data_IF_933103464523
#
_entry.id   IF_933103464523
#
_cell.length_a   1.000
_cell.length_b   1.000
_cell.length_c   1.000
_cell.angle_alpha   90.00
_cell.angle_beta   90.00
_cell.angle_gamma   90.00
#
_symmetry.space_group_name_H-M   'P 1'
#
loop_
_entity.id
_entity.type
_entity.pdbx_description
1 polymer ?
#
# COMPACT_ATOMS: atom_id res chain seq x y z
N UNK A 1 -9.53 -7.37 1.43
CA UNK A 1 -8.22 -7.00 0.53
C UNK A 1 -7.31 -8.17 0.30
N UNK A 2 -7.12 -7.77 -1.20
CA UNK A 2 -5.86 -8.86 -1.60
C UNK A 2 -4.37 -8.81 -1.68
N UNK A 3 -3.99 -9.30 -1.31
CA UNK A 3 -2.58 -8.92 -1.46
C UNK A 3 -1.95 -9.68 -2.44
N UNK A 4 -1.00 -9.60 -2.80
CA UNK A 4 -0.40 -10.85 -3.99
C UNK A 4 0.33 -11.88 -3.06
N UNK A 5 -0.38 -12.90 -3.23
CA UNK A 5 0.59 -13.95 -2.44
C UNK A 5 1.71 -14.69 -2.76
N UNK A 6 2.64 -13.75 -4.13
CA UNK A 6 3.63 -14.28 -4.21
C UNK A 6 4.53 -13.46 -4.16
N UNK A 7 4.39 -11.89 -2.78
CA UNK A 7 4.76 -10.99 -2.83
C UNK A 7 5.73 -11.68 -0.84
N UNK A 8 6.79 -11.17 -0.88
CA UNK A 8 7.31 -11.43 0.08
C UNK A 8 6.88 -11.33 1.57
N UNK A 9 6.55 -11.55 2.84
CA UNK A 9 5.30 -11.85 3.92
C UNK A 9 5.75 -10.21 4.13
N UNK A 10 6.95 -9.60 4.32
CA UNK A 10 6.91 -8.36 4.86
C UNK A 10 6.60 -7.49 4.02
N UNK A 11 6.48 -7.66 2.77
CA UNK A 11 6.16 -6.49 2.08
C UNK A 11 4.47 -6.36 1.86
N UNK A 12 3.34 -7.75 2.03
CA UNK A 12 2.02 -7.23 2.15
C UNK A 12 1.90 -6.50 3.63
N UNK A 13 2.67 -6.62 4.71
CA UNK A 13 2.61 -5.97 5.65
C UNK A 13 2.69 -4.35 5.52
N UNK A 14 4.08 -4.35 4.63
CA UNK A 14 4.06 -2.86 3.98
C UNK A 14 2.90 -2.55 3.34
N UNK A 15 2.20 -3.18 2.87
CA UNK A 15 1.30 -3.40 1.63
C UNK A 15 -0.08 -2.66 2.51
N UNK A 16 -0.51 -3.53 3.76
CA UNK A 16 -1.32 -2.95 4.87
C UNK A 16 -1.51 -1.64 5.29
N UNK A 17 0.09 -1.51 5.65
CA UNK A 17 0.57 -0.05 6.26
C UNK A 17 -0.11 0.86 5.37
N UNK A 18 0.56 1.07 4.03
CA UNK A 18 -0.07 1.76 3.00
C UNK A 18 -1.03 2.00 2.71
N UNK A 19 -2.35 0.97 2.83
CA UNK A 19 -3.64 0.89 2.60
C UNK A 19 -4.45 1.63 3.60
N UNK A 20 -4.22 1.18 4.82
CA UNK A 20 -4.09 2.33 5.96
C UNK A 20 -4.35 3.86 6.21
N UNK A 21 -2.90 4.11 5.47
CA UNK A 21 -2.66 5.36 5.34
C UNK A 21 -3.32 5.96 3.96
N UNK A 22 -3.64 5.67 2.58
CA UNK A 22 -4.51 5.67 1.67
C UNK A 22 -5.97 5.66 2.56
N UNK A 23 -6.71 5.08 3.26
CA UNK A 23 -7.68 5.43 3.52
C UNK A 23 -8.23 6.35 4.65
N UNK A 24 -6.97 6.43 4.93
CA UNK A 24 -6.84 8.19 5.78
C UNK A 24 -7.27 6.96 7.66
N UNK A 25 -6.97 6.16 7.90
CA UNK A 25 -7.18 5.59 9.28
C UNK A 25 -6.25 5.62 10.16
N UNK A 26 -5.16 6.22 9.17
CA UNK A 26 -4.13 6.37 9.71
C UNK A 26 -3.52 7.55 9.71
N UNK A 27 -3.54 8.61 10.42
CA UNK A 27 -3.45 10.42 9.78
C UNK A 27 -1.93 10.53 9.87
N UNK A 28 -1.76 11.73 8.85
CA UNK A 28 -0.03 12.08 9.67
C UNK A 28 -0.07 12.47 11.05
N UNK A 29 1.20 11.92 11.17
CA UNK A 29 1.71 12.25 13.21
C UNK A 29 0.99 11.38 13.81
N UNK A 30 0.40 9.89 12.90
CA UNK A 30 -0.52 9.40 13.91
C UNK A 30 0.88 8.14 14.24
N UNK A 31 0.71 7.77 16.08
CA UNK A 31 1.01 6.65 16.32
C UNK A 31 0.55 5.27 15.86
N UNK A 32 1.53 4.63 15.34
CA UNK A 32 0.84 3.22 15.02
C UNK A 32 1.30 2.05 15.75
N UNK A 33 0.89 0.81 15.53
CA UNK A 33 0.84 -0.15 16.25
C UNK A 33 2.28 -0.38 16.70
N UNK A 34 2.85 -0.78 17.59
CA UNK A 34 4.00 -1.49 17.69
C UNK A 34 4.51 -2.60 17.15
N UNK A 35 6.09 -2.91 16.71
CA UNK A 35 6.09 -3.89 16.13
C UNK A 35 6.29 -5.46 16.10
N UNK A 36 5.85 -4.90 17.77
CA UNK A 36 5.07 -6.21 18.98
C UNK A 36 3.84 -6.96 18.38
N UNK A 37 2.80 -5.60 18.89
CA UNK A 37 1.27 -5.64 18.25
C UNK A 37 1.41 -6.22 16.76
N UNK A 38 1.95 -5.62 15.92
CA UNK A 38 1.56 -5.93 14.34
C UNK A 38 1.63 -7.59 13.98
N UNK A 39 3.04 -7.70 15.00
CA UNK A 39 3.63 -9.33 14.66
C UNK A 39 2.53 -10.29 15.48
N UNK A 40 1.67 -9.85 16.29
CA UNK A 40 0.59 -10.68 17.07
C UNK A 40 -0.56 -10.80 16.14
N UNK A 41 -0.29 -9.54 15.85
CA UNK A 41 -1.84 -9.27 14.90
C UNK A 41 -1.97 -10.11 13.66
N UNK A 42 -0.46 -10.19 12.92
CA UNK A 42 -0.34 -10.74 11.50
C UNK A 42 0.16 -12.09 11.78
N UNK A 43 -0.01 -12.06 13.16
CA UNK A 43 0.67 -14.34 13.30
C UNK A 43 1.95 -14.49 12.61
N UNK A 44 2.87 -13.38 12.72
CA UNK A 44 4.05 -13.53 11.99
C UNK A 44 5.12 -13.21 13.00
N UNK A 45 5.88 -13.83 12.39
CA UNK A 45 7.46 -13.61 13.28
C UNK A 45 8.11 -11.90 13.49
N UNK A 46 8.60 -11.57 14.69
CA UNK A 46 8.56 -10.29 14.95
C UNK A 46 9.81 -9.71 14.12
N UNK A 47 10.82 -10.46 13.37
CA UNK A 47 11.57 -9.97 12.60
C UNK A 47 11.25 -9.90 10.93
N UNK A 48 10.25 -10.46 10.96
CA UNK A 48 9.42 -10.23 9.85
C UNK A 48 8.78 -9.44 9.98
N UNK A 49 7.91 -8.39 10.72
CA UNK A 49 7.17 -7.64 10.81
C UNK A 49 7.96 -6.30 10.96
N UNK A 50 9.31 -6.22 11.80
CA UNK A 50 10.05 -5.15 11.57
C UNK A 50 10.82 -4.91 10.25
N UNK A 51 10.84 -5.91 9.61
CA UNK A 51 10.88 -5.47 8.20
C UNK A 51 10.53 -4.81 7.41
N UNK A 52 9.07 -4.53 7.44
CA UNK A 52 8.02 -3.94 6.82
C UNK A 52 8.41 -2.53 7.86
N UNK A 53 8.59 -2.09 8.94
CA UNK A 53 8.72 -1.08 9.17
C UNK A 53 9.48 -0.39 8.92
N UNK A 54 10.88 -1.15 8.65
CA UNK A 54 11.92 -0.35 8.20
C UNK A 54 12.07 -0.28 7.35
N UNK A 55 10.92 -1.09 5.75
CA UNK A 55 10.93 -0.80 4.56
C UNK A 55 10.05 0.46 4.15
N UNK A 56 9.06 0.78 5.04
CA UNK A 56 8.15 2.52 4.96
C UNK A 56 9.14 3.40 5.62
N UNK A 57 10.11 3.11 6.64
CA UNK A 57 10.94 3.94 7.58
C UNK A 57 12.33 4.57 6.23
N UNK A 58 12.39 3.37 5.40
CA UNK A 58 13.67 3.78 4.21
C UNK A 58 12.93 5.01 3.36
N UNK A 59 11.62 5.10 3.07
CA UNK A 59 10.22 5.42 1.99
C UNK A 59 10.32 6.79 2.94
N UNK A 60 10.69 6.97 4.18
CA UNK A 60 10.44 7.89 4.82
C UNK A 60 8.26 8.32 4.83
N UNK A 61 7.86 6.94 4.60
CA UNK A 61 6.32 7.01 5.28
C UNK A 61 5.95 6.80 6.59
N UNK A 62 6.98 6.12 7.23
CA UNK A 62 7.01 6.05 8.74
C UNK A 62 8.14 6.49 9.21
N UNK A 63 8.35 7.23 10.50
CA UNK A 63 9.30 7.22 10.90
C UNK A 63 9.41 6.94 12.39
N UNK A 64 10.41 6.75 12.85
CA UNK A 64 10.97 6.56 14.42
C UNK A 64 11.17 7.11 15.50
N UNK A 65 10.37 7.08 16.50
CA UNK A 65 10.45 8.12 17.44
C UNK A 65 11.43 7.27 18.93
N UNK A 66 12.19 7.61 19.04
CA UNK A 66 13.48 6.81 20.04
C UNK A 66 12.41 6.71 21.24
N UNK A 67 12.35 5.32 21.71
CA UNK A 67 11.87 5.08 23.23
C UNK A 67 10.04 5.03 23.24
N UNK A 68 9.48 5.80 22.08
CA UNK A 68 8.00 6.15 22.04
C UNK A 68 7.87 5.59 20.87
N UNK A 69 7.87 4.74 19.74
CA UNK A 69 7.39 4.25 18.66
C UNK A 69 7.28 5.10 16.91
N UNK A 70 6.38 3.94 16.25
CA UNK A 70 6.68 4.86 15.04
C UNK A 70 5.35 5.42 14.66
N UNK A 71 5.90 6.74 13.96
CA UNK A 71 4.36 7.23 13.41
C UNK A 71 4.45 7.47 12.36
N UNK A 72 3.51 7.91 11.24
CA UNK A 72 3.16 8.42 10.12
C UNK A 72 3.55 9.60 10.04
N UNK A 73 4.76 9.26 8.74
CA UNK A 73 5.39 10.79 8.50
C UNK A 73 4.37 11.57 7.95
N UNK A 74 4.67 13.04 7.91
CA UNK A 74 3.54 14.29 7.35
C UNK A 74 3.14 14.28 5.92
N UNK A 75 4.24 13.39 5.33
CA UNK A 75 3.58 13.89 3.75
C UNK A 75 3.84 12.10 3.46
N UNK A 76 3.06 11.78 4.30
CA UNK A 76 3.02 9.30 4.38
C UNK A 76 1.51 9.71 2.69
N UNK A 77 0.85 10.40 3.10
CA UNK A 77 -0.28 10.15 1.79
C UNK A 77 -0.01 10.10 0.60
N UNK A 78 0.71 11.40 0.67
CA UNK A 78 1.01 11.30 -1.18
C UNK A 78 2.09 10.75 -1.71
N UNK A 79 3.27 10.09 -0.46
CA UNK A 79 4.00 9.77 -0.66
C UNK A 79 3.72 7.94 -1.17
N UNK A 80 2.96 7.25 -0.50
CA UNK A 80 2.11 6.10 -0.53
C UNK A 80 1.60 6.26 -2.00
N UNK A 81 0.68 7.48 -2.22
CA UNK A 81 -0.25 7.94 -3.85
C UNK A 81 0.74 7.55 -4.69
N UNK A 82 1.81 8.47 -4.62
CA UNK A 82 3.06 8.20 -5.88
C UNK A 82 3.47 7.01 -5.94
N UNK A 83 4.09 6.07 -5.20
CA UNK A 83 4.60 4.50 -4.68
C UNK A 83 3.02 3.81 -5.44
N UNK A 84 2.00 3.35 -5.25
CA UNK A 84 1.10 2.87 -5.19
C UNK A 84 0.85 3.06 -6.73
N UNK A 85 0.17 4.37 -7.80
CA UNK A 85 0.35 4.80 -9.03
C UNK A 85 1.48 4.65 -9.54
N UNK A 86 2.52 4.19 -9.15
CA UNK A 86 3.75 3.60 -10.34
C UNK A 86 3.82 2.11 -10.18
N UNK A 87 3.54 0.97 -8.72
CA UNK A 87 3.75 0.09 -8.62
C UNK A 87 1.81 -0.28 -10.07
N UNK A 88 0.94 0.12 -9.65
CA UNK A 88 -0.52 -0.17 -10.31
C UNK A 88 0.13 0.09 -12.24
N UNK A 89 0.57 1.15 -12.40
CA UNK A 89 1.12 1.21 -14.04
C UNK A 89 1.96 0.68 -14.65
N UNK A 90 3.02 -0.13 -13.56
CA UNK A 90 4.29 -1.19 -14.15
C UNK A 90 3.57 -2.28 -13.96
N UNK A 91 2.99 -2.70 -13.41
CA UNK A 91 3.03 -4.09 -12.48
C UNK A 91 1.02 -4.73 -13.31
N UNK A 92 -0.19 -3.49 -13.15
CA UNK A 92 -1.41 -4.33 -13.85
C UNK A 92 -1.95 -3.33 -14.85
N UNK A 93 -1.48 -2.28 -15.29
CA UNK A 93 -2.14 -1.82 -16.26
C UNK A 93 -1.35 -2.78 -17.71
N UNK A 94 -0.09 -3.38 -18.01
CA UNK A 94 0.14 -3.81 -18.94
C UNK A 94 -0.45 -4.59 -19.24
N UNK A 95 -0.98 -5.97 -18.00
CA UNK A 95 -2.01 -6.86 -18.48
C UNK A 95 -3.60 -6.82 -19.06
N UNK A 96 -4.08 -5.40 -18.36
CA UNK A 96 -5.32 -4.61 -18.45
C UNK A 96 -5.25 -4.01 -19.83
N UNK A 97 -4.27 -3.64 -20.50
CA UNK A 97 -4.22 -3.36 -21.92
C UNK A 97 -4.26 -4.22 -22.75
N UNK A 98 -3.84 -5.21 -22.75
CA UNK A 98 -3.76 -6.59 -23.38
C UNK A 98 -5.19 -7.54 -23.17
N UNK A 99 -5.67 -7.43 -22.01
CA UNK A 99 -7.22 -7.87 -21.99
C UNK A 99 -8.00 -6.66 -22.72
N UNK A 100 -7.67 -5.47 -22.79
CA UNK A 100 -8.65 -5.07 -23.73
C UNK A 100 -8.40 -4.88 -25.27
N UNK A 101 -7.16 -5.02 -25.78
CA UNK A 101 -6.98 -5.25 -27.10
C UNK A 101 -7.88 -6.56 -27.38
N UNK A 102 -7.64 -7.36 -26.57
CA UNK A 102 -7.85 -9.29 -27.06
C UNK A 102 -9.49 -8.94 -27.03
N UNK A 103 -10.71 -7.82 -26.19
CA UNK A 103 -11.68 -8.45 -26.10
C UNK A 103 -12.79 -7.13 -26.73
N UNK A 104 -11.60 -6.46 -27.71
CA UNK A 104 -12.06 -5.14 -28.25
C UNK A 104 -12.40 -4.29 -27.73
N UNK A 105 -11.97 -3.72 -26.18
CA UNK A 105 -12.55 -2.37 -25.87
C UNK A 105 -11.95 -1.39 -26.47
N UNK A 106 -12.57 -0.57 -27.06
CA UNK A 106 -11.89 0.96 -27.33
C UNK A 106 -12.03 1.90 -25.82
N UNK A 107 -10.88 2.66 -26.27
CA UNK A 107 -11.04 3.97 -24.63
C UNK A 107 -12.06 4.25 -24.59
N UNK A 108 -12.98 5.08 -25.07
CA UNK A 108 -14.50 5.25 -25.11
C UNK A 108 -15.07 4.63 -24.53
N UNK A 109 -15.56 2.80 -24.85
CA UNK A 109 -16.25 2.39 -24.28
C UNK A 109 -15.70 2.36 -22.57
N UNK A 110 -14.10 2.31 -22.43
CA UNK A 110 -14.09 2.26 -21.20
C UNK A 110 -13.89 3.47 -20.59
N UNK A 111 -14.07 4.76 -20.96
CA UNK A 111 -14.77 5.74 -20.54
C UNK A 111 -15.81 5.89 -20.35
N UNK A 112 -16.88 5.75 -20.68
CA UNK A 112 -18.63 5.50 -20.39
C UNK A 112 -18.47 4.34 -19.48
N UNK A 113 -17.91 3.16 -19.43
CA UNK A 113 -18.03 2.07 -18.25
C UNK A 113 -17.22 2.80 -16.59
N UNK A 114 -16.20 3.63 -17.11
CA UNK A 114 -15.33 4.23 -16.08
C UNK A 114 -16.74 4.85 -15.61
N UNK A 115 -16.92 5.76 -16.09
CA UNK A 115 -18.24 6.80 -15.97
C UNK A 115 -19.26 6.91 -14.74
N UNK A 116 -19.89 5.26 -15.35
CA UNK A 116 -21.03 4.76 -15.22
C UNK A 116 -20.75 4.31 -13.51
N UNK A 117 -19.37 4.10 -13.13
CA UNK A 117 -19.14 3.67 -11.55
C UNK A 117 -18.91 4.29 -10.81
N UNK A 118 -18.74 5.29 -11.51
CA UNK A 118 -19.06 6.73 -10.48
C UNK A 118 -20.25 6.57 -9.52
N UNK A 119 -20.23 7.01 -7.90
CA UNK A 119 -21.48 7.10 -7.33
C UNK A 119 -21.20 8.24 -6.10
#
# INVERSE_FOLDING_TARGET
>A
MNYSENRPIYKQISDYFCNQILLENWAPEDRIPSVREIAVKMEVNPNTAIRAFHNLQDKDILYNQRGVGYFVAENALEKVKQMKREEFIHEKLPGFFRDMKQLGFSCKELEELYDKSKK
#
